data_IF_392840541008
#
_entry.id   IF_392840541008
#
_cell.length_a   1.000
_cell.length_b   1.000
_cell.length_c   1.000
_cell.angle_alpha   90.00
_cell.angle_beta   90.00
_cell.angle_gamma   90.00
#
_symmetry.space_group_name_H-M   'P 1'
#
loop_
_entity.id
_entity.type
_entity.pdbx_description
1 polymer ?
#
# COMPACT_ATOMS: atom_id res chain seq x y z
N UNK A 1 29.18 -7.21 30.68
CA UNK A 1 30.11 -7.17 29.79
C UNK A 1 30.16 -8.08 28.85
N UNK A 2 28.77 -7.96 28.17
CA UNK A 2 28.63 -9.08 26.97
C UNK A 2 28.46 -8.19 25.92
N UNK A 3 29.15 -8.43 24.65
CA UNK A 3 29.06 -8.08 23.10
C UNK A 3 29.93 -6.91 22.92
N UNK A 4 30.99 -6.00 23.70
CA UNK A 4 31.74 -5.40 23.46
C UNK A 4 32.85 -6.11 22.19
N UNK A 5 32.34 -5.25 20.88
CA UNK A 5 32.94 -5.30 19.36
C UNK A 5 34.55 -5.47 19.53
N UNK A 6 35.15 -5.93 19.77
CA UNK A 6 36.52 -6.22 19.20
C UNK A 6 36.77 -5.78 18.47
N UNK A 7 36.28 -5.34 17.12
CA UNK A 7 36.48 -5.52 15.62
C UNK A 7 35.41 -5.04 14.86
N UNK A 8 35.99 -3.99 13.80
CA UNK A 8 34.79 -3.16 13.31
C UNK A 8 33.80 -3.97 12.12
N UNK A 9 34.37 -4.89 12.11
CA UNK A 9 33.53 -6.04 11.09
C UNK A 9 32.44 -6.80 12.35
N UNK A 10 32.87 -7.20 13.26
CA UNK A 10 31.84 -7.92 14.54
C UNK A 10 30.35 -6.74 14.75
N UNK A 11 31.12 -5.19 15.02
CA UNK A 11 30.12 -4.24 15.54
C UNK A 11 29.02 -3.47 14.57
N UNK A 12 29.48 -4.02 13.22
CA UNK A 12 28.94 -3.64 12.12
C UNK A 12 27.71 -4.66 11.68
N UNK A 13 27.95 -5.67 12.16
CA UNK A 13 27.16 -7.06 11.82
C UNK A 13 25.83 -7.29 13.22
N UNK A 14 26.61 -6.94 14.30
CA UNK A 14 25.36 -6.67 15.58
C UNK A 14 24.74 -5.43 14.95
N UNK A 15 25.21 -4.64 15.22
CA UNK A 15 24.23 -3.28 14.66
C UNK A 15 23.19 -3.19 13.28
N UNK A 16 23.71 -4.09 12.56
CA UNK A 16 22.53 -4.34 11.46
C UNK A 16 21.82 -5.22 11.63
N UNK A 17 22.14 -6.36 12.47
CA UNK A 17 21.20 -7.49 12.75
C UNK A 17 20.58 -7.03 14.04
N UNK A 18 20.72 -5.90 14.83
CA UNK A 18 19.77 -5.26 15.72
C UNK A 18 18.62 -4.77 15.26
N UNK A 19 18.75 -3.50 13.61
CA UNK A 19 18.03 -3.24 13.08
C UNK A 19 16.90 -4.50 12.62
N UNK A 20 17.50 -5.48 11.85
CA UNK A 20 16.62 -6.14 11.24
C UNK A 20 15.79 -6.97 12.41
N UNK A 21 15.95 -7.46 13.41
CA UNK A 21 15.38 -7.49 14.69
C UNK A 21 14.59 -6.87 14.92
N UNK A 22 14.64 -4.94 15.32
CA UNK A 22 13.90 -4.80 16.06
C UNK A 22 12.81 -4.12 14.93
N UNK A 23 12.91 -4.44 13.32
CA UNK A 23 12.24 -4.19 12.31
C UNK A 23 11.29 -5.50 12.43
N UNK A 24 11.94 -6.95 12.71
CA UNK A 24 10.63 -8.02 12.68
C UNK A 24 10.17 -8.08 13.97
N UNK A 25 10.46 -7.47 14.99
CA UNK A 25 9.69 -7.31 16.27
C UNK A 25 8.26 -6.51 16.03
N UNK A 26 8.93 -5.49 14.85
CA UNK A 26 7.58 -4.18 14.59
C UNK A 26 6.95 -4.57 13.79
N UNK A 27 7.21 -5.57 12.50
CA UNK A 27 6.26 -6.23 11.52
C UNK A 27 5.03 -7.08 12.58
N UNK A 28 5.71 -7.90 13.16
CA UNK A 28 5.28 -8.71 14.04
C UNK A 28 4.15 -8.47 14.89
N UNK A 29 4.36 -7.45 15.50
CA UNK A 29 3.47 -6.56 16.40
C UNK A 29 2.37 -5.75 15.82
N UNK A 30 2.38 -5.46 14.59
CA UNK A 30 2.10 -4.93 13.77
C UNK A 30 0.57 -5.74 12.70
N UNK A 31 1.73 -7.14 12.73
CA UNK A 31 0.75 -8.47 11.64
C UNK A 31 -0.64 -8.90 12.70
N UNK A 32 0.36 -8.74 13.99
CA UNK A 32 -0.67 -9.39 14.91
C UNK A 32 -1.95 -8.46 15.61
N UNK A 33 -1.46 -7.17 15.68
CA UNK A 33 -2.04 -5.77 15.94
C UNK A 33 -3.43 -5.80 14.77
N UNK A 34 -3.27 -6.44 13.55
CA UNK A 34 -3.72 -5.94 12.67
C UNK A 34 -4.86 -7.29 12.15
N UNK A 35 -5.15 -8.42 13.08
CA UNK A 35 -5.63 -9.51 13.13
C UNK A 35 -6.19 -9.87 14.38
N UNK A 36 -6.05 -8.69 15.54
CA UNK A 36 -7.01 -8.62 16.57
C UNK A 36 -8.04 -8.28 16.31
N UNK A 37 -9.80 -8.41 16.86
CA UNK A 37 -11.12 -7.56 16.60
C UNK A 37 -10.68 -6.45 17.25
N UNK A 38 -11.64 -5.63 15.85
CA UNK A 38 -11.66 -3.96 16.26
C UNK A 38 -11.74 -3.89 17.74
N UNK A 39 -13.11 -4.44 18.70
CA UNK A 39 -12.73 -3.97 19.82
C UNK A 39 -11.45 -3.91 20.54
N UNK A 40 -10.92 -4.67 20.15
CA UNK A 40 -9.52 -4.68 21.58
C UNK A 40 -8.61 -3.05 20.55
N UNK A 41 -8.60 -3.27 19.15
CA UNK A 41 -7.62 -2.03 18.78
C UNK A 41 -8.35 -0.94 19.14
N UNK A 42 -9.42 -0.73 19.14
CA UNK A 42 -9.90 0.50 19.88
C UNK A 42 -9.44 1.23 20.61
N UNK A 43 -9.60 0.11 22.24
CA UNK A 43 -9.26 -0.31 23.63
C UNK A 43 -7.66 0.23 23.34
N UNK A 44 -6.56 -0.08 22.78
CA UNK A 44 -5.33 -0.05 22.37
C UNK A 44 -5.16 1.79 21.83
N UNK A 45 -5.61 1.58 20.71
CA UNK A 45 -5.63 2.94 20.21
C UNK A 45 -5.74 4.29 21.09
N UNK A 46 -7.11 4.07 21.94
CA UNK A 46 -7.34 4.85 22.57
C UNK A 46 -6.51 5.10 24.14
N UNK A 47 -5.68 4.38 23.98
CA UNK A 47 -4.90 4.75 25.56
C UNK A 47 -3.38 5.34 24.75
N UNK A 48 -3.14 5.57 23.61
CA UNK A 48 -1.66 5.72 23.24
C UNK A 48 -1.77 7.09 23.04
N UNK A 49 -0.97 7.85 23.24
CA UNK A 49 -0.56 9.85 23.23
C UNK A 49 -0.24 10.24 21.70
N UNK A 50 -0.06 8.83 21.00
CA UNK A 50 -0.49 8.94 19.46
C UNK A 50 -1.47 9.43 18.68
N UNK A 51 -1.83 10.54 17.89
CA UNK A 51 -3.08 11.40 17.96
C UNK A 51 -3.72 10.49 17.56
N UNK A 52 -4.96 10.22 17.89
CA UNK A 52 -6.05 10.08 17.31
C UNK A 52 -6.23 9.85 15.81
N UNK A 53 -5.78 10.65 15.48
CA UNK A 53 -5.92 10.88 13.61
C UNK A 53 -5.42 9.33 12.73
N UNK A 54 -4.11 8.94 13.54
CA UNK A 54 -3.59 8.07 12.30
C UNK A 54 -4.03 6.56 13.13
N UNK A 55 -5.43 6.11 13.91
CA UNK A 55 -5.53 5.28 14.13
C UNK A 55 -7.16 4.91 13.91
N UNK A 56 -7.89 6.08 13.30
CA UNK A 56 -9.32 6.08 13.39
C UNK A 56 -9.77 6.00 12.18
N UNK A 57 -8.75 6.32 10.63
CA UNK A 57 -9.31 6.16 9.58
C UNK A 57 -9.11 5.33 8.82
N UNK A 58 -7.83 4.09 9.14
CA UNK A 58 -7.11 3.45 8.19
C UNK A 58 -7.43 2.09 8.75
N UNK A 59 -7.95 1.53 9.85
CA UNK A 59 -8.08 -0.24 10.44
C UNK A 59 -9.35 -0.55 10.10
N UNK A 60 -10.63 0.24 9.81
CA UNK A 60 -11.64 -0.72 10.09
C UNK A 60 -11.88 -1.51 8.95
N UNK A 61 -12.38 -3.09 9.23
CA UNK A 61 -13.22 -3.49 8.62
C UNK A 61 -12.92 -4.19 7.19
N UNK A 62 -12.39 -4.72 6.79
CA UNK A 62 -11.95 -5.21 5.43
C UNK A 62 -10.80 -6.48 5.32
N UNK A 63 -11.36 -7.46 4.29
CA UNK A 63 -11.01 -8.89 4.50
C UNK A 63 -9.53 -8.94 3.56
N UNK A 64 -9.17 -7.64 3.46
CA UNK A 64 -7.69 -7.51 2.49
C UNK A 64 -6.62 -7.70 3.59
N UNK A 65 -7.11 -6.47 4.44
CA UNK A 65 -6.57 -6.44 5.91
C UNK A 65 -5.63 -7.36 6.57
N UNK A 66 -6.58 -8.60 6.66
CA UNK A 66 -5.87 -9.84 7.31
C UNK A 66 -5.03 -10.52 6.47
N UNK A 67 -5.16 -10.55 4.90
CA UNK A 67 -3.94 -11.22 3.82
C UNK A 67 -3.24 -10.04 4.23
N UNK A 68 -3.01 -9.10 4.31
CA UNK A 68 -1.78 -8.02 4.48
C UNK A 68 -1.55 -8.25 5.82
N UNK A 69 -1.90 -8.36 6.86
CA UNK A 69 -1.55 -8.70 8.48
C UNK A 69 -0.77 -10.16 8.26
N UNK A 70 -1.16 -11.32 7.45
CA UNK A 70 -0.50 -12.28 7.39
C UNK A 70 0.81 -12.47 6.74
N UNK A 71 0.88 -11.59 5.70
CA UNK A 71 2.26 -11.40 5.19
C UNK A 71 2.94 -10.57 6.01
N UNK A 72 2.74 -9.78 6.90
CA UNK A 72 3.69 -8.81 7.94
C UNK A 72 4.00 -10.21 8.77
N UNK A 73 2.68 -10.87 9.51
CA UNK A 73 3.68 -11.57 10.52
C UNK A 73 4.85 -13.33 9.37
N UNK A 74 4.34 -13.42 8.34
CA UNK A 74 5.54 -14.18 7.88
C UNK A 74 6.90 -13.47 7.04
N UNK A 75 6.89 -11.89 7.13
CA UNK A 75 8.24 -11.36 6.55
C UNK A 75 8.91 -10.79 7.93
N UNK A 76 7.76 -10.59 9.14
CA UNK A 76 8.58 -10.29 10.61
C UNK A 76 9.68 -11.22 11.12
N UNK A 77 8.27 -12.55 11.31
CA UNK A 77 8.89 -13.64 11.38
C UNK A 77 10.53 -13.91 10.77
N UNK A 78 10.21 -14.14 9.20
CA UNK A 78 11.74 -13.94 8.42
C UNK A 78 12.55 -12.80 9.17
N UNK A 79 12.55 -11.60 9.34
CA UNK A 79 13.46 -10.97 9.46
C UNK A 79 14.24 -11.34 11.33
N UNK A 80 13.38 -11.77 12.18
CA UNK A 80 13.56 -12.14 13.39
C UNK A 80 14.63 -13.56 13.56
N UNK A 81 14.04 -14.17 12.62
CA UNK A 81 15.03 -15.60 12.61
C UNK A 81 16.39 -14.73 12.00
N UNK A 82 16.40 -14.21 11.20
CA UNK A 82 18.06 -13.52 10.69
C UNK A 82 18.61 -12.76 11.16
N UNK A 83 17.86 -11.77 11.57
CA UNK A 83 18.49 -10.66 12.96
C UNK A 83 18.72 -11.32 14.23
N UNK A 84 18.08 -12.50 14.38
CA UNK A 84 18.39 -13.26 15.80
C UNK A 84 19.84 -14.02 15.47
N UNK A 85 19.79 -15.30 14.52
CA UNK A 85 20.73 -15.79 13.88
C UNK A 85 22.16 -14.85 13.89
N UNK A 86 22.15 -13.39 13.63
CA UNK A 86 23.08 -12.95 13.34
C UNK A 86 23.32 -11.88 14.91
N UNK A 87 22.57 -11.78 15.76
CA UNK A 87 22.81 -11.30 17.01
C UNK A 87 23.81 -11.85 18.02
N UNK A 88 22.69 -13.47 18.00
CA UNK A 88 23.56 -14.72 18.92
C UNK A 88 24.14 -15.14 18.64
N UNK A 89 24.69 -15.18 16.71
CA UNK A 89 26.05 -16.00 16.30
C UNK A 89 27.12 -15.01 16.62
N UNK A 90 27.24 -13.78 16.29
CA UNK A 90 27.84 -12.92 16.75
C UNK A 90 28.19 -12.96 18.02
N UNK A 91 27.01 -12.53 19.26
CA UNK A 91 27.80 -12.34 20.82
C UNK A 91 27.85 -13.92 21.59
N UNK A 92 26.82 -15.15 20.99
CA UNK A 92 27.77 -16.43 21.53
C UNK A 92 29.16 -16.92 20.76
N UNK A 93 29.89 -16.20 19.72
CA UNK A 93 30.71 -16.69 18.85
C UNK A 93 30.57 -17.86 18.12
N UNK A 94 29.03 -18.35 18.00
CA UNK A 94 29.18 -19.93 17.29
C UNK A 94 28.90 -19.81 16.38
N UNK A 95 29.72 -20.40 15.48
CA UNK A 95 30.43 -20.55 14.60
C UNK A 95 29.16 -21.61 13.08
N UNK A 96 28.20 -22.38 13.93
CA UNK A 96 27.05 -23.08 13.18
C UNK A 96 26.11 -21.91 12.96
N UNK A 97 25.81 -20.93 13.71
CA UNK A 97 24.55 -19.94 13.63
C UNK A 97 25.26 -19.16 12.82
N UNK A 98 26.60 -18.54 12.89
CA UNK A 98 26.78 -17.88 11.49
C UNK A 98 26.89 -18.18 10.65
N UNK A 99 27.39 -19.50 10.18
CA UNK A 99 27.55 -19.99 8.87
C UNK A 99 25.68 -20.06 8.56
N UNK A 100 24.58 -20.43 9.06
CA UNK A 100 23.42 -20.62 8.79
C UNK A 100 23.10 -18.79 8.14
N UNK A 101 23.54 -18.16 9.14
CA UNK A 101 22.76 -16.43 8.85
C UNK A 101 23.74 -16.39 7.34
N UNK A 102 25.05 -16.32 7.13
CA UNK A 102 25.54 -16.44 6.35
C UNK A 102 25.14 -17.20 4.90
N UNK A 103 24.75 -18.41 5.11
CA UNK A 103 23.74 -19.02 3.87
C UNK A 103 22.19 -18.61 3.60
N UNK A 104 22.08 -18.35 4.49
CA UNK A 104 20.61 -17.44 4.10
C UNK A 104 20.86 -16.50 3.38
N UNK A 105 21.41 -15.05 4.24
CA UNK A 105 21.86 -14.12 3.50
C UNK A 105 22.30 -13.93 1.85
N UNK A 106 23.37 -15.06 1.39
CA UNK A 106 23.77 -15.49 0.48
C UNK A 106 22.60 -16.05 -0.70
N UNK A 107 21.60 -16.76 -0.05
CA UNK A 107 20.42 -17.17 -1.02
C UNK A 107 19.65 -16.12 -1.19
N UNK A 108 19.42 -15.05 -0.16
CA UNK A 108 18.75 -13.98 -0.55
C UNK A 108 19.34 -13.02 -1.57
N UNK A 109 20.76 -12.98 -1.93
CA UNK A 109 21.53 -11.96 -2.61
C UNK A 109 21.17 -12.84 -3.83
N UNK A 110 21.43 -13.99 -4.03
CA UNK A 110 21.21 -14.88 -5.42
C UNK A 110 19.99 -14.38 -6.36
N UNK A 111 18.99 -14.83 -5.15
CA UNK A 111 17.49 -14.31 -5.35
C UNK A 111 16.76 -12.68 -6.00
N UNK A 112 17.86 -11.75 -5.17
CA UNK A 112 17.67 -10.47 -5.50
C UNK A 112 18.44 -10.09 -6.75
N UNK A 113 19.48 -10.75 -7.26
CA UNK A 113 20.21 -10.74 -8.43
C UNK A 113 19.51 -11.27 -9.63
N UNK A 114 18.96 -12.61 -9.07
CA UNK A 114 17.87 -13.00 -10.31
C UNK A 114 16.49 -12.34 -10.45
N UNK A 115 16.11 -12.12 -9.22
CA UNK A 115 14.64 -10.70 -9.62
C UNK A 115 15.05 -9.86 -10.47
N UNK A 116 15.92 -9.14 -10.39
CA UNK A 116 16.64 -7.76 -11.04
C UNK A 116 17.02 -8.36 -12.18
N UNK A 117 17.69 -9.40 -12.55
CA UNK A 117 18.14 -9.66 -14.30
C UNK A 117 16.85 -9.97 -14.88
N UNK A 118 15.64 -10.03 -14.16
CA UNK A 118 14.39 -10.70 -14.75
C UNK A 118 13.34 -9.67 -14.71
N UNK A 119 13.47 -8.56 -14.46
CA UNK A 119 12.74 -7.46 -13.81
C UNK A 119 13.52 -6.47 -15.15
N UNK A 120 15.26 -6.20 -15.51
CA UNK A 120 15.08 -5.55 -16.59
C UNK A 120 15.32 -6.44 -18.01
N UNK A 121 15.23 -7.56 -18.18
CA UNK A 121 15.82 -8.33 -19.36
C UNK A 121 13.77 -8.33 -19.85
N UNK A 122 12.86 -8.70 -18.86
CA UNK A 122 11.48 -8.96 -19.37
C UNK A 122 10.99 -7.98 -18.98
N UNK A 123 11.33 -6.67 -19.11
CA UNK A 123 10.40 -5.34 -18.82
C UNK A 123 8.91 -5.25 -18.96
N UNK A 124 9.11 -5.45 -20.41
CA UNK A 124 7.70 -5.18 -21.51
C UNK A 124 6.42 -6.51 -20.86
N UNK A 125 7.46 -7.80 -20.89
CA UNK A 125 6.31 -8.97 -20.20
C UNK A 125 5.38 -8.35 -18.98
N UNK A 126 6.88 -8.13 -17.94
CA UNK A 126 6.06 -7.36 -16.40
C UNK A 126 5.02 -6.41 -17.08
N UNK A 127 5.68 -5.17 -17.25
CA UNK A 127 4.44 -4.46 -17.92
C UNK A 127 3.57 -4.75 -18.53
N UNK A 128 3.40 -5.42 -19.41
CA UNK A 128 1.91 -6.36 -20.12
C UNK A 128 1.45 -7.47 -18.83
N UNK A 129 2.13 -7.77 -18.20
CA UNK A 129 1.33 -8.77 -17.39
C UNK A 129 0.69 -7.95 -16.06
N UNK A 130 1.16 -7.30 -15.77
CA UNK A 130 0.70 -6.01 -14.71
C UNK A 130 -0.54 -5.35 -15.33
N UNK A 131 -0.21 -4.84 -16.42
CA UNK A 131 -1.71 -3.86 -17.34
C UNK A 131 -2.49 -5.18 -17.29
N UNK A 132 -2.52 -6.08 -17.79
CA UNK A 132 -3.98 -7.16 -17.91
C UNK A 132 -3.83 -7.41 -16.65
N UNK A 133 -3.66 -7.50 -15.46
CA UNK A 133 -3.87 -7.85 -14.04
C UNK A 133 -4.38 -6.99 -13.55
N UNK A 134 -3.76 -5.71 -13.89
CA UNK A 134 -4.41 -4.43 -12.69
C UNK A 134 -5.97 -4.16 -13.58
N UNK A 135 -6.35 -4.09 -15.13
CA UNK A 135 -7.36 -3.94 -15.94
C UNK A 135 -8.68 -4.94 -15.26
N UNK A 136 -7.76 -6.32 -15.62
CA UNK A 136 -8.81 -6.96 -15.42
C UNK A 136 -9.51 -6.83 -13.55
N UNK A 137 -9.04 -6.80 -12.90
CA UNK A 137 -9.26 -6.16 -11.46
C UNK A 137 -9.99 -4.78 -10.89
N UNK A 138 -9.87 -3.71 -11.94
CA UNK A 138 -10.51 -2.65 -12.08
C UNK A 138 -12.00 -3.20 -12.85
N UNK A 139 -11.74 -3.77 -13.74
CA UNK A 139 -13.30 -4.08 -14.63
C UNK A 139 -14.21 -4.41 -14.10
N UNK A 140 -13.89 -5.96 -13.47
CA UNK A 140 -14.74 -6.74 -12.52
C UNK A 140 -14.66 -6.27 -11.09
N UNK A 141 -13.78 -5.19 -10.26
CA UNK A 141 -13.93 -5.32 -8.91
C UNK A 141 -13.87 -3.97 -8.22
N UNK A 142 -13.90 -2.75 -9.03
CA UNK A 142 -14.15 -1.51 -8.77
C UNK A 142 -15.42 -1.08 -9.04
N UNK A 143 -16.00 -0.15 -7.57
CA UNK A 143 -17.17 0.06 -7.55
C UNK A 143 -17.02 1.59 -7.51
N UNK A 144 -16.10 2.42 -6.88
CA UNK A 144 -15.61 3.45 -7.38
C UNK A 144 -16.38 4.41 -6.23
N UNK A 145 -15.70 5.49 -5.58
CA UNK A 145 -15.86 6.74 -4.43
C UNK A 145 -17.53 7.07 -5.82
N UNK A 146 -18.24 7.60 -4.33
CA UNK A 146 -19.55 8.28 -5.12
C UNK A 146 -19.48 9.92 -4.49
N UNK A 147 -20.47 10.17 -4.93
CA UNK A 147 -20.53 11.86 -4.92
C UNK A 147 -21.75 12.52 -5.30
N UNK A 148 -22.77 13.09 -4.02
CA UNK A 148 -23.76 13.95 -4.27
C UNK A 148 -23.53 15.08 -4.25
N UNK A 149 -24.04 16.33 -4.96
CA UNK A 149 -23.82 17.40 -4.58
C UNK A 149 -23.23 17.87 -2.91
N UNK A 150 -22.00 17.97 -3.62
CA UNK A 150 -20.84 18.07 -2.43
C UNK A 150 -20.07 17.38 -1.44
N UNK A 151 -21.36 16.17 -1.09
CA UNK A 151 -20.70 15.60 -0.89
C UNK A 151 -20.28 14.07 -1.23
N UNK A 152 -18.56 13.93 -1.31
CA UNK A 152 -17.83 13.08 -1.57
C UNK A 152 -17.64 12.01 -0.44
N UNK A 153 -17.30 10.82 -1.02
CA UNK A 153 -17.55 9.60 0.04
C UNK A 153 -17.25 8.31 -1.01
N UNK A 154 -15.98 7.62 -0.17
CA UNK A 154 -14.99 6.59 -0.35
C UNK A 154 -15.87 5.14 -0.77
N UNK A 155 -15.46 4.42 -1.69
CA UNK A 155 -16.20 2.84 -1.57
C UNK A 155 -16.64 2.23 -0.27
N UNK A 156 -17.06 1.72 -0.21
CA UNK A 156 -17.54 0.57 0.61
C UNK A 156 -17.71 -0.86 0.18
N UNK A 157 -16.70 -0.97 -0.78
CA UNK A 157 -16.36 -2.68 -1.37
C UNK A 157 -15.51 -3.30 -0.75
N UNK A 158 -15.62 -4.48 -0.21
CA UNK A 158 -14.78 -5.36 1.13
C UNK A 158 -13.13 -5.71 0.11
N UNK A 159 -13.56 -5.44 -1.06
CA UNK A 159 -11.97 -6.04 -1.56
C UNK A 159 -11.00 -4.76 -1.55
N UNK A 160 -11.18 -3.65 -1.24
CA UNK A 160 -10.05 -2.56 -0.96
C UNK A 160 -9.80 -2.21 -2.66
N UNK A 161 -9.94 -2.95 -3.95
CA UNK A 161 -9.87 -2.66 -5.04
C UNK A 161 -10.52 -1.03 -5.57
N UNK A 162 -11.28 -0.70 -4.61
CA UNK A 162 -11.80 1.09 -4.71
C UNK A 162 -11.10 2.13 -4.07
N UNK A 163 -10.64 1.17 -2.95
CA UNK A 163 -9.95 2.23 -2.00
C UNK A 163 -8.41 2.64 -2.55
N UNK A 164 -7.73 1.28 -2.89
CA UNK A 164 -6.66 1.30 -3.37
C UNK A 164 -6.88 2.28 -5.29
N UNK A 165 -7.66 2.32 -5.63
CA UNK A 165 -8.02 2.86 -6.84
C UNK A 165 -7.82 4.17 -6.87
N UNK A 166 -8.75 4.80 -6.05
CA UNK A 166 -8.90 5.64 -5.71
C UNK A 166 -7.92 6.54 -5.12
N UNK A 167 -7.01 6.38 -4.25
CA UNK A 167 -5.91 6.69 -3.26
C UNK A 167 -5.01 6.27 -4.81
N UNK A 168 -4.75 5.46 -5.35
CA UNK A 168 -3.69 5.78 -6.48
C UNK A 168 -3.82 6.86 -7.38
N UNK A 169 -5.48 7.11 -7.67
CA UNK A 169 -6.15 8.52 -8.80
C UNK A 169 -5.18 9.95 -8.08
N UNK A 170 -5.49 9.92 -6.88
CA UNK A 170 -5.52 11.15 -6.35
C UNK A 170 -3.91 11.37 -6.15
N UNK A 171 -3.15 10.25 -5.56
CA UNK A 171 -2.16 10.70 -4.94
C UNK A 171 -0.94 10.76 -6.03
N UNK A 172 -1.43 9.86 -7.17
CA UNK A 172 -0.14 9.70 -8.40
C UNK A 172 -0.65 10.62 -9.82
N UNK A 173 -1.57 11.35 -9.70
CA UNK A 173 -2.44 12.00 -10.69
C UNK A 173 -2.73 11.37 -12.09
N UNK A 174 -2.59 10.21 -12.28
CA UNK A 174 -3.19 9.10 -12.65
C UNK A 174 -4.84 8.86 -13.00
N UNK A 175 -5.28 8.22 -14.15
CA UNK A 175 -6.58 8.05 -14.63
C UNK A 175 -6.26 6.43 -15.26
N UNK A 176 -7.08 5.53 -14.81
CA UNK A 176 -6.53 4.25 -15.24
C UNK A 176 -5.59 3.31 -15.26
N UNK A 177 -5.28 2.13 -15.94
CA UNK A 177 -3.86 1.56 -15.84
C UNK A 177 -3.07 1.93 -16.88
N UNK A 178 -4.09 2.13 -18.04
CA UNK A 178 -3.11 2.62 -19.33
C UNK A 178 -3.78 4.15 -19.80
N UNK A 179 -4.89 4.64 -19.78
CA UNK A 179 -5.46 5.61 -19.51
C UNK A 179 -6.91 5.47 -19.38
N UNK A 180 -7.70 6.50 -19.87
CA UNK A 180 -9.25 7.10 -18.83
C UNK A 180 -9.65 6.55 -20.10
N UNK A 181 -9.73 5.67 -20.94
CA UNK A 181 -10.80 4.19 -21.41
C UNK A 181 -10.54 2.88 -20.88
N UNK A 182 -10.22 2.84 -19.96
CA UNK A 182 -10.05 1.58 -19.45
C UNK A 182 -11.21 1.44 -18.46
N UNK A 183 -12.07 2.43 -18.27
CA UNK A 183 -12.98 2.68 -17.01
C UNK A 183 -14.18 2.58 -17.92
N UNK A 184 -14.26 2.22 -19.04
CA UNK A 184 -15.71 1.25 -20.13
C UNK A 184 -16.08 0.40 -19.91
N UNK A 185 -14.46 -0.71 -19.20
CA UNK A 185 -15.01 -1.37 -18.83
C UNK A 185 -15.05 -2.54 -18.11
N UNK A 186 -15.49 -1.12 -16.79
CA UNK A 186 -15.35 -1.58 -15.35
C UNK A 186 -17.18 -1.75 -15.27
N UNK A 187 -17.58 -2.89 -15.22
CA UNK A 187 -18.86 -3.10 -15.15
C UNK A 187 -19.28 -3.02 -13.75
N UNK A 188 -18.86 -3.17 -12.11
CA UNK A 188 -19.35 -2.93 -11.45
C UNK A 188 -19.74 -1.20 -10.82
N UNK A 189 -19.08 -0.23 -11.85
CA UNK A 189 -18.78 1.07 -11.70
C UNK A 189 -20.28 1.47 -12.00
N UNK A 190 -20.93 2.10 -11.28
CA UNK A 190 -21.93 3.08 -11.60
C UNK A 190 -21.81 4.21 -12.64
N UNK A 191 -21.03 4.75 -12.99
CA UNK A 191 -20.69 5.34 -14.08
C UNK A 191 -21.39 6.66 -14.49
N UNK A 192 -21.73 7.36 -12.77
CA UNK A 192 -22.69 8.01 -13.17
C UNK A 192 -22.68 9.07 -11.77
N UNK A 193 -22.74 10.28 -11.25
CA UNK A 193 -23.22 11.31 -9.95
C UNK A 193 -23.90 12.07 -10.05
N UNK A 194 -24.51 12.83 -9.16
CA UNK A 194 -25.67 13.46 -9.00
C UNK A 194 -24.57 15.17 -8.90
N UNK A 195 -24.57 15.75 -9.56
CA UNK A 195 -24.16 17.07 -9.53
C UNK A 195 -25.34 18.07 -10.46
N UNK A 196 -25.49 19.03 -8.71
CA UNK A 196 -26.61 20.32 -8.49
C UNK A 196 -27.93 19.67 -8.64
N UNK A 197 -28.02 18.85 -8.11
CA UNK A 197 -29.07 17.56 -8.16
C UNK A 197 -29.72 16.73 -9.82
N UNK A 198 -28.35 16.98 -10.89
CA UNK A 198 -28.75 16.30 -12.39
C UNK A 198 -27.44 14.64 -12.09
N UNK A 199 -28.41 14.04 -12.32
CA UNK A 199 -27.58 12.76 -12.57
C UNK A 199 -26.63 12.96 -14.22
N UNK A 200 -25.67 13.33 -13.72
CA UNK A 200 -24.25 13.75 -14.64
C UNK A 200 -23.49 12.03 -15.17
N UNK A 201 -24.60 11.46 -16.22
CA UNK A 201 -22.76 10.62 -16.68
C UNK A 201 -21.42 10.89 -16.72
N UNK A 202 -20.88 9.65 -16.20
CA UNK A 202 -19.10 10.33 -16.13
C UNK A 202 -18.66 8.75 -17.28
N UNK A 203 -17.35 9.22 -17.67
CA UNK A 203 -16.53 8.25 -18.86
C UNK A 203 -15.50 8.17 -17.86
N UNK A 204 -14.97 8.56 -16.44
CA UNK A 204 -14.19 8.47 -15.45
C UNK A 204 -14.55 8.55 -14.17
N UNK A 205 -13.61 7.63 -13.49
CA UNK A 205 -14.51 8.46 -11.85
C UNK A 205 -14.28 9.51 -11.45
N UNK A 206 -14.49 9.54 -10.30
CA UNK A 206 -14.75 11.42 -9.94
C UNK A 206 -13.12 11.61 -9.00
N UNK A 207 -12.80 10.62 -8.48
CA UNK A 207 -11.39 10.58 -8.06
C UNK A 207 -10.14 10.75 -9.01
N UNK A 208 -10.09 10.57 -10.38
CA UNK A 208 -9.34 11.03 -11.55
C UNK A 208 -9.67 12.44 -11.67
N UNK A 209 -10.32 13.37 -11.00
CA UNK A 209 -10.39 14.54 -11.15
C UNK A 209 -10.07 15.56 -10.04
N UNK A 210 -9.71 16.81 -11.06
CA UNK A 210 -8.45 17.59 -9.68
C UNK A 210 -9.54 17.94 -9.06
N UNK A 211 -8.88 17.57 -7.49
CA UNK A 211 -9.65 18.41 -6.08
C UNK A 211 -8.78 19.64 -6.14
N UNK A 212 -9.64 20.57 -5.81
CA UNK A 212 -9.28 21.93 -5.52
C UNK A 212 -8.32 22.16 -3.88
N UNK A 213 -8.51 21.00 -2.99
CA UNK A 213 -7.24 21.12 -1.67
C UNK A 213 -7.57 19.49 -1.83
N UNK A 214 -5.71 18.90 -2.28
CA UNK A 214 -5.65 17.28 -1.92
C UNK A 214 -5.12 16.99 -0.84
N UNK A 215 -5.16 17.87 0.17
CA UNK A 215 -4.35 17.48 1.16
C UNK A 215 -5.81 17.36 2.71
N UNK A 216 -6.71 17.52 1.76
CA UNK A 216 -8.09 16.93 2.61
C UNK A 216 -8.50 15.51 2.63
N UNK A 217 -7.97 14.64 1.50
CA UNK A 217 -7.91 13.53 1.37
C UNK A 217 -6.35 12.62 2.38
N UNK A 218 -7.13 11.83 2.81
CA UNK A 218 -7.82 11.15 3.45
C UNK A 218 -8.75 11.45 4.48
N UNK A 219 -8.33 12.67 5.17
CA UNK A 219 -8.61 12.45 6.76
C UNK A 219 -9.88 14.03 6.80
N UNK A 220 -10.01 14.14 5.82
CA UNK A 220 -11.51 15.37 5.56
C UNK A 220 -12.25 15.35 4.29
N UNK A 221 -12.64 13.96 4.40
CA UNK A 221 -13.26 13.65 3.28
C UNK A 221 -14.72 14.40 2.66
N UNK A 222 -15.62 14.81 4.00
CA UNK A 222 -16.61 15.35 3.71
C UNK A 222 -16.68 16.91 3.19
N UNK A 223 -15.30 17.42 3.12
CA UNK A 223 -15.02 19.03 2.38
C UNK A 223 -13.78 18.97 1.11
N UNK A 224 -13.76 17.66 0.33
CA UNK A 224 -13.64 17.47 -0.80
C UNK A 224 -14.60 18.24 -1.85
N UNK A 225 -13.82 18.98 -2.83
CA UNK A 225 -14.54 19.71 -3.83
C UNK A 225 -13.29 19.16 -4.87
N UNK A 226 -14.37 20.05 -6.11
CA UNK A 226 -13.32 19.55 -7.24
C UNK A 226 -13.49 20.56 -8.15
N UNK A 227 -12.63 20.99 -9.20
CA UNK A 227 -12.10 22.06 -9.82
C UNK A 227 -13.48 21.05 -11.45
N UNK A 228 -13.50 21.87 -11.97
CA UNK A 228 -14.82 22.07 -12.97
C UNK A 228 -15.10 20.47 -13.61
N UNK A 229 -15.70 20.03 -12.16
CA UNK A 229 -16.39 18.37 -12.36
C UNK A 229 -17.05 17.43 -13.02
N UNK A 230 -17.97 19.27 -13.65
CA UNK A 230 -18.98 18.37 -14.81
C UNK A 230 -18.07 18.53 -16.27
N UNK A 231 -16.86 19.01 -16.54
CA UNK A 231 -16.02 18.76 -18.17
C UNK A 231 -15.10 18.10 -17.74
N UNK A 232 -14.66 17.63 -16.70
CA UNK A 232 -13.93 15.93 -15.83
C UNK A 232 -14.83 15.13 -16.24
N UNK A 233 -16.03 15.07 -15.42
CA UNK A 233 -16.70 13.33 -15.97
C UNK A 233 -16.87 13.25 -17.24
N UNK A 234 -17.39 14.02 -18.23
CA UNK A 234 -17.70 13.60 -19.20
C UNK A 234 -16.82 13.69 -20.45
N UNK A 235 -15.90 15.01 -20.36
CA UNK A 235 -14.16 14.25 -21.23
C UNK A 235 -13.04 13.61 -20.37
N UNK A 236 -12.91 13.25 -19.64
CA UNK A 236 -12.13 12.97 -18.67
C UNK A 236 -10.49 13.23 -18.58
N UNK A 237 -10.59 14.81 -19.34
CA UNK A 237 -9.60 15.42 -19.56
C UNK A 237 -9.05 16.33 -18.52
N UNK A 238 -8.15 15.41 -17.41
CA UNK A 238 -7.32 16.07 -16.62
C UNK A 238 -6.64 17.56 -17.02
N UNK A 239 -6.68 18.73 -16.71
CA UNK A 239 -5.24 19.39 -17.10
C UNK A 239 -4.46 19.63 -16.45
N UNK A 240 -4.25 17.98 -15.50
CA UNK A 240 -2.56 17.51 -15.50
C UNK A 240 -2.41 16.54 -15.76
N UNK A 241 -2.96 15.94 -17.07
CA UNK A 241 -3.09 14.72 -17.85
C UNK A 241 -1.65 14.68 -18.91
N UNK A 242 -0.90 15.66 -18.86
CA UNK A 242 0.53 15.73 -19.46
C UNK A 242 1.58 15.55 -18.82
N UNK A 243 1.84 14.71 -17.87
CA UNK A 243 3.42 13.96 -18.05
C UNK A 243 3.52 12.96 -17.98
N UNK A 244 3.39 12.31 -18.97
CA UNK A 244 4.19 10.69 -19.46
C UNK A 244 4.96 11.01 -18.77
N UNK A 245 5.38 9.61 -17.73
CA UNK A 245 6.78 9.39 -17.32
C UNK A 245 7.50 9.14 -17.97
N UNK A 246 8.52 9.51 -18.66
CA UNK A 246 9.18 9.18 -19.83
C UNK A 246 10.63 8.30 -19.40
#
# INVERSE_FOLDING_TARGET
MCCLPQSLSKLLLIVFNVIFFVLGLGLVILGIFLLVDDSVILQFAGKLPLGSDVVEEGVYGTSWLSNFAYILLVAGGFFLVVGGAGLFGACCNSQCLLIVYATIVTLLIILEIAAGVVAVLFKDKVETYLQTYLTGTLQKYYTGATYNDGAFALSTDTSGVSDGWDYAQIQLKCCGVSNKTDWAGATQWPASYNISGVPTAATVPITCCVMDDPTKFPDAISEVTFTDLSTCLSTGNDPAAHTTVS
#
